data_IF_095913621038
#
_entry.id   IF_095913621038
#
_cell.length_a   1.000
_cell.length_b   1.000
_cell.length_c   1.000
_cell.angle_alpha   90.00
_cell.angle_beta   90.00
_cell.angle_gamma   90.00
#
_symmetry.space_group_name_H-M   'P 1'
#
loop_
_entity.id
_entity.type
_entity.pdbx_description
1 polymer ?
#
# COMPACT_ATOMS: atom_id res chain seq x y z
N UNK A 1 -3.45 -1.20 -60.92
CA UNK A 1 -2.01 -1.29 -59.92
C UNK A 1 -2.46 -1.90 -58.87
N UNK A 2 -1.80 -3.40 -58.33
CA UNK A 2 -2.00 -3.30 -57.45
C UNK A 2 -1.01 -2.48 -56.27
N UNK A 3 -1.13 -1.33 -55.22
CA UNK A 3 -0.27 -0.88 -54.35
C UNK A 3 0.40 -2.03 -53.59
N UNK A 4 1.59 -2.89 -53.62
CA UNK A 4 1.61 -3.75 -52.31
C UNK A 4 2.08 -2.90 -50.95
N UNK A 5 1.11 -3.12 -49.66
CA UNK A 5 1.90 -2.38 -48.69
C UNK A 5 3.31 -2.66 -48.36
N UNK A 6 3.80 -1.51 -48.21
CA UNK A 6 5.49 -1.47 -47.62
C UNK A 6 5.83 -2.13 -46.41
N UNK A 7 6.76 -2.79 -46.40
CA UNK A 7 6.97 -3.41 -45.02
C UNK A 7 7.17 -2.54 -44.41
N UNK A 8 5.98 -3.11 -43.09
CA UNK A 8 5.36 -2.91 -41.72
C UNK A 8 6.97 -2.62 -40.96
N UNK A 9 7.05 -1.04 -40.14
CA UNK A 9 8.59 -1.37 -38.99
C UNK A 9 8.19 -2.12 -38.57
N UNK A 10 9.74 -2.84 -38.58
CA UNK A 10 9.97 -4.26 -37.15
C UNK A 10 10.11 -3.12 -35.82
N UNK A 11 8.65 -3.42 -35.45
CA UNK A 11 8.76 -2.61 -34.00
C UNK A 11 9.43 -3.59 -33.24
N UNK A 12 11.22 -3.04 -33.14
CA UNK A 12 12.12 -3.46 -32.81
C UNK A 12 12.01 -3.24 -30.85
N UNK A 13 11.16 -3.88 -30.43
CA UNK A 13 11.53 -3.76 -28.93
C UNK A 13 12.57 -3.99 -28.69
N UNK A 14 13.33 -2.86 -28.66
CA UNK A 14 14.38 -2.59 -27.27
C UNK A 14 13.80 -3.01 -26.35
N UNK A 15 14.37 -3.98 -25.65
CA UNK A 15 14.38 -4.18 -24.10
C UNK A 15 15.47 -3.61 -24.18
N UNK A 16 14.97 -2.28 -23.34
CA UNK A 16 15.68 -2.04 -22.74
C UNK A 16 16.47 -2.44 -21.25
N UNK A 17 17.68 -2.68 -21.54
CA UNK A 17 18.46 -3.26 -20.09
C UNK A 17 18.18 -2.77 -19.46
N UNK A 18 17.48 -2.56 -17.50
CA UNK A 18 17.44 -1.39 -16.69
C UNK A 18 18.82 -1.66 -16.37
N UNK A 19 19.64 -0.58 -16.69
CA UNK A 19 21.32 -0.36 -16.59
C UNK A 19 20.84 0.27 -14.84
N UNK A 20 21.64 -0.64 -13.98
CA UNK A 20 22.15 0.41 -12.45
C UNK A 20 21.36 1.86 -12.67
N UNK A 21 22.10 2.88 -13.06
CA UNK A 21 21.45 4.02 -13.18
C UNK A 21 20.20 4.62 -13.21
N UNK A 22 19.74 3.42 -14.11
CA UNK A 22 18.18 3.24 -14.00
C UNK A 22 17.03 3.52 -12.76
N UNK A 23 17.76 1.91 -12.41
CA UNK A 23 17.48 1.43 -10.68
C UNK A 23 18.11 2.51 -10.07
N UNK A 24 18.98 2.68 -10.06
CA UNK A 24 19.21 3.97 -8.87
C UNK A 24 18.07 5.05 -8.74
N UNK A 25 18.00 5.83 -10.22
CA UNK A 25 16.70 6.49 -10.14
C UNK A 25 15.12 6.09 -10.15
N UNK A 26 14.82 5.00 -9.85
CA UNK A 26 13.88 4.71 -10.08
C UNK A 26 13.38 4.47 -7.94
N UNK A 27 15.07 4.41 -7.95
CA UNK A 27 14.05 4.02 -6.13
C UNK A 27 13.89 5.50 -5.76
N UNK A 28 15.22 6.27 -6.43
CA UNK A 28 15.23 7.69 -6.04
C UNK A 28 13.63 8.44 -5.95
N UNK A 29 13.25 7.92 -7.48
CA UNK A 29 11.56 8.34 -7.64
C UNK A 29 10.25 8.08 -6.70
N UNK A 30 10.77 6.83 -6.33
CA UNK A 30 10.10 5.83 -5.25
C UNK A 30 9.80 6.51 -3.57
N UNK A 31 11.36 7.08 -3.19
CA UNK A 31 11.20 7.84 -2.48
C UNK A 31 10.99 9.38 -2.04
N UNK A 32 10.85 9.43 -3.17
CA UNK A 32 10.54 11.54 -3.10
C UNK A 32 8.94 11.37 -3.49
N UNK A 33 8.53 10.30 -4.18
CA UNK A 33 6.91 9.93 -3.87
C UNK A 33 6.60 9.62 -2.77
N UNK A 34 7.09 9.14 -1.58
CA UNK A 34 7.11 8.88 -0.35
C UNK A 34 7.45 9.92 1.04
N UNK A 35 8.23 10.28 0.84
CA UNK A 35 8.06 11.46 1.21
C UNK A 35 7.28 13.02 1.04
N UNK A 36 6.95 13.05 0.00
CA UNK A 36 5.55 13.91 -0.50
C UNK A 36 4.27 13.63 -0.20
N UNK A 37 4.55 12.59 0.22
CA UNK A 37 3.04 11.98 0.47
C UNK A 37 3.25 11.83 2.27
N UNK A 38 4.13 11.87 2.99
CA UNK A 38 4.04 12.23 4.41
C UNK A 38 4.05 13.39 4.65
N UNK A 39 4.66 14.34 3.82
CA UNK A 39 4.96 15.55 3.70
C UNK A 39 3.36 16.59 3.75
N UNK A 40 2.37 15.86 2.90
CA UNK A 40 1.20 16.47 2.24
C UNK A 40 0.00 15.97 2.97
N UNK A 41 0.18 14.95 2.83
CA UNK A 41 -1.44 13.87 3.17
C UNK A 41 -1.37 13.93 4.89
N UNK A 42 -2.09 14.53 5.68
CA UNK A 42 -2.13 14.33 7.22
C UNK A 42 -2.90 12.71 7.50
N UNK A 43 -3.92 12.35 6.60
CA UNK A 43 -4.27 10.60 7.07
C UNK A 43 -2.83 9.47 6.83
N UNK A 44 -2.00 10.23 5.25
CA UNK A 44 -0.72 8.94 5.32
C UNK A 44 -0.02 9.02 6.57
N UNK A 45 0.02 10.68 7.28
CA UNK A 45 1.42 10.81 8.96
C UNK A 45 0.38 9.80 9.91
N UNK A 46 -0.99 9.56 9.71
CA UNK A 46 -1.16 8.86 11.01
C UNK A 46 -1.71 7.40 10.59
N UNK A 47 -1.11 6.82 9.41
CA UNK A 47 -1.27 5.55 9.15
C UNK A 47 -0.16 4.94 9.26
N UNK A 48 0.87 6.02 8.62
CA UNK A 48 2.41 5.55 8.84
C UNK A 48 2.86 5.71 10.84
N UNK A 49 2.09 6.45 11.50
CA UNK A 49 2.33 6.49 12.80
C UNK A 49 1.89 5.20 13.10
N UNK A 50 0.90 4.80 13.21
CA UNK A 50 0.03 3.27 13.39
C UNK A 50 0.81 2.61 13.20
N UNK A 51 1.86 1.95 11.85
CA UNK A 51 2.11 1.77 11.16
C UNK A 51 3.94 0.96 11.87
N UNK A 52 4.28 2.39 12.06
CA UNK A 52 6.11 2.45 13.26
C UNK A 52 5.30 2.30 14.36
N UNK A 53 3.63 2.31 15.07
CA UNK A 53 3.89 1.74 16.56
C UNK A 53 3.17 0.15 16.58
N UNK A 54 2.77 -0.57 15.83
CA UNK A 54 2.10 -2.14 15.76
C UNK A 54 3.07 -2.96 15.31
N UNK A 55 3.87 -2.23 14.05
CA UNK A 55 5.16 -3.55 13.43
C UNK A 55 5.93 -3.84 14.73
N UNK A 56 6.75 -3.07 15.68
CA UNK A 56 7.40 -3.71 16.79
C UNK A 56 6.63 -4.53 17.18
N UNK A 57 5.36 -4.53 17.66
CA UNK A 57 4.53 -4.33 18.63
C UNK A 57 4.12 -5.96 18.50
N UNK A 58 3.56 -6.53 16.68
CA UNK A 58 3.72 -7.41 16.27
C UNK A 58 4.85 -8.32 16.00
N UNK A 59 6.43 -8.10 16.47
CA UNK A 59 7.43 -8.60 15.89
C UNK A 59 7.58 -9.45 17.33
N UNK A 60 7.12 -8.56 18.81
CA UNK A 60 7.24 -8.90 20.42
C UNK A 60 6.45 -9.20 20.01
N UNK A 61 5.10 -9.96 19.83
CA UNK A 61 4.21 -10.83 20.23
C UNK A 61 4.83 -12.66 20.25
N UNK A 62 4.18 -13.58 21.02
CA UNK A 62 4.85 -14.71 21.03
C UNK A 62 4.16 -15.70 19.97
N UNK A 63 3.66 -14.83 18.96
CA UNK A 63 2.63 -15.64 17.74
C UNK A 63 4.45 -16.49 16.69
N UNK A 64 3.51 -17.17 16.11
CA UNK A 64 4.47 -17.64 14.95
C UNK A 64 4.69 -16.86 14.05
N UNK A 65 5.74 -16.99 13.27
CA UNK A 65 6.37 -15.93 11.82
C UNK A 65 5.31 -15.64 10.98
N UNK A 66 4.39 -16.73 10.33
CA UNK A 66 3.43 -16.56 9.63
C UNK A 66 2.13 -15.09 10.23
N UNK A 67 1.95 -15.87 11.65
CA UNK A 67 0.97 -14.59 12.33
C UNK A 67 1.78 -13.48 12.38
N UNK A 68 3.03 -13.02 12.19
CA UNK A 68 3.54 -11.83 12.56
C UNK A 68 3.54 -11.38 11.30
N UNK A 69 4.07 -11.91 10.04
CA UNK A 69 3.94 -11.83 8.65
C UNK A 69 2.73 -11.41 7.87
N UNK A 70 0.96 -11.79 8.55
CA UNK A 70 0.68 -11.41 8.25
C UNK A 70 -0.09 -10.14 9.22
N UNK A 71 0.29 -9.84 10.08
CA UNK A 71 -0.01 -8.69 11.23
C UNK A 71 0.63 -7.62 10.10
N UNK A 72 2.00 -7.66 9.80
CA UNK A 72 2.74 -6.78 9.86
C UNK A 72 2.23 -6.39 7.93
N UNK A 73 2.02 -7.60 7.10
CA UNK A 73 1.51 -7.30 5.82
C UNK A 73 0.23 -6.39 5.99
N UNK A 74 -1.08 -6.67 7.14
CA UNK A 74 -2.21 -5.80 7.19
C UNK A 74 -1.59 -4.87 7.18
N UNK A 75 -0.56 -4.21 7.93
CA UNK A 75 -0.73 -2.54 7.98
C UNK A 75 0.09 -1.77 7.01
N UNK A 76 0.83 -2.68 5.87
CA UNK A 76 1.63 -1.87 4.86
C UNK A 76 0.12 -2.30 4.34
N UNK A 77 -0.83 -2.56 3.99
CA UNK A 77 -1.67 -2.80 2.93
C UNK A 77 -2.44 -1.53 3.44
N UNK A 78 -2.64 -1.18 4.36
CA UNK A 78 -3.24 0.05 4.76
C UNK A 78 -2.06 1.23 4.23
N UNK A 79 -0.91 1.56 4.40
CA UNK A 79 -0.06 2.39 3.83
C UNK A 79 0.05 2.45 2.43
N UNK A 80 -0.22 1.28 2.40
CA UNK A 80 -0.14 1.40 0.39
C UNK A 80 -0.97 1.79 -0.22
N UNK A 81 -2.49 1.56 0.14
CA UNK A 81 -4.13 1.67 0.16
C UNK A 81 -4.01 3.36 -0.21
N UNK A 82 -3.53 3.90 1.03
CA UNK A 82 -3.89 5.43 1.75
C UNK A 82 -2.98 6.08 0.46
N UNK A 83 -2.01 5.60 -0.22
CA UNK A 83 -0.70 6.09 -0.99
C UNK A 83 -1.62 6.42 -1.98
N UNK A 84 -2.11 5.35 -2.56
CA UNK A 84 -2.96 5.36 -3.83
C UNK A 84 -4.22 6.40 -3.89
N UNK A 85 -4.79 6.50 -2.37
CA UNK A 85 -5.78 7.07 -2.42
C UNK A 85 -5.54 8.54 -2.45
N UNK A 86 -4.03 9.09 -2.09
CA UNK A 86 -4.09 10.67 -1.75
C UNK A 86 -3.15 10.56 -3.11
N UNK A 87 -2.96 9.79 -4.30
CA UNK A 87 -2.66 9.85 -5.43
C UNK A 87 -3.83 9.94 -6.30
N UNK A 88 -4.94 9.12 -6.72
CA UNK A 88 -6.31 9.87 -7.28
C UNK A 88 -6.67 11.16 -6.61
N UNK A 89 -6.93 11.49 -5.46
CA UNK A 89 -7.36 12.68 -5.32
C UNK A 89 -6.65 13.92 -5.97
N UNK A 90 -5.19 13.55 -5.85
CA UNK A 90 -4.41 15.03 -6.55
C UNK A 90 -4.74 14.95 -7.63
N UNK A 91 -5.06 13.62 -8.78
CA UNK A 91 -5.50 13.38 -9.75
C UNK A 91 -6.77 14.52 -9.96
N UNK A 92 -7.59 13.70 -9.59
CA UNK A 92 -8.91 14.66 -9.37
C UNK A 92 -8.84 15.95 -9.01
N UNK A 93 -8.25 16.57 -8.07
CA UNK A 93 -8.21 17.74 -8.00
C UNK A 93 -7.29 18.66 -9.02
N UNK A 94 -6.29 18.21 -9.44
CA UNK A 94 -5.59 18.78 -10.61
C UNK A 94 -6.59 18.92 -12.05
N UNK A 95 -7.29 17.82 -12.32
CA UNK A 95 -8.42 18.24 -13.45
C UNK A 95 -8.87 19.22 -13.05
N UNK A 96 -9.64 20.02 -11.61
CA UNK A 96 -10.61 20.75 -11.26
C UNK A 96 -12.03 20.52 -11.82
N UNK A 97 -12.63 19.24 -11.26
CA UNK A 97 -13.72 19.06 -11.73
C UNK A 97 -14.84 19.82 -10.92
N UNK A 98 -14.48 20.88 -10.44
CA UNK A 98 -15.00 21.64 -9.59
C UNK A 98 -16.72 20.93 -8.83
N UNK A 99 -17.68 20.42 -10.05
CA UNK A 99 -18.84 20.25 -9.90
C UNK A 99 -19.23 18.67 -10.75
N UNK A 100 -18.50 18.22 -10.69
CA UNK A 100 -18.92 16.95 -11.84
C UNK A 100 -19.46 15.83 -10.66
N UNK A 101 -20.46 14.98 -10.51
CA UNK A 101 -20.48 13.97 -10.08
C UNK A 101 -19.70 12.72 -9.93
N UNK A 102 -19.00 12.62 -11.23
CA UNK A 102 -18.10 11.47 -11.56
C UNK A 102 -16.86 11.27 -10.19
N UNK A 103 -16.56 12.91 -10.37
CA UNK A 103 -15.53 13.26 -9.16
C UNK A 103 -15.81 12.72 -7.58
N UNK A 104 -16.82 13.31 -7.11
CA UNK A 104 -17.69 12.25 -5.99
C UNK A 104 -17.06 10.98 -5.61
N UNK A 105 -17.82 10.43 -6.81
CA UNK A 105 -17.91 8.66 -7.25
C UNK A 105 -16.60 8.06 -6.97
N UNK A 106 -15.58 8.70 -7.73
CA UNK A 106 -13.97 8.26 -7.48
C UNK A 106 -13.49 8.26 -6.27
N UNK A 107 -13.63 9.61 -5.31
CA UNK A 107 -13.36 9.67 -4.37
C UNK A 107 -14.04 8.78 -3.39
N UNK A 108 -15.26 8.54 -3.55
CA UNK A 108 -16.20 7.73 -2.54
C UNK A 108 -15.17 6.53 -2.71
N UNK A 109 -14.88 5.72 -3.99
CA UNK A 109 -14.99 4.78 -4.00
C UNK A 109 -13.06 4.63 -3.94
N UNK A 110 -12.07 5.55 -4.29
CA UNK A 110 -10.98 5.51 -3.71
C UNK A 110 -11.06 5.45 -1.91
N UNK A 111 -11.61 6.34 -0.84
CA UNK A 111 -11.61 6.27 0.35
C UNK A 111 -12.27 4.86 1.12
N UNK A 112 -13.33 4.16 0.10
CA UNK A 112 -14.17 2.36 0.44
C UNK A 112 -12.96 1.57 0.24
N UNK A 113 -12.05 2.07 -0.08
CA UNK A 113 -10.52 1.13 -0.87
C UNK A 113 -10.29 1.09 0.69
N UNK A 114 -9.43 2.50 1.35
CA UNK A 114 -8.98 2.36 2.29
C UNK A 114 -9.70 2.10 3.77
N UNK A 115 -11.05 2.11 3.68
CA UNK A 115 -11.45 1.77 4.76
C UNK A 115 -11.75 -0.10 4.51
N UNK A 116 -11.86 -0.75 3.45
CA UNK A 116 -11.87 -2.00 3.41
C UNK A 116 -10.32 -2.67 3.80
N UNK A 117 -9.29 -1.91 3.61
CA UNK A 117 -7.63 -2.10 4.33
C UNK A 117 -7.95 -2.09 5.83
N UNK A 118 -8.20 -1.66 6.35
CA UNK A 118 -8.38 -1.16 7.66
C UNK A 118 -9.50 -2.40 8.28
N UNK A 119 -10.43 -2.74 7.76
CA UNK A 119 -11.19 -3.75 7.74
C UNK A 119 -10.55 -5.08 7.77
N UNK A 120 -10.00 -5.20 6.72
CA UNK A 120 -8.99 -6.69 6.68
C UNK A 120 -7.68 -6.53 7.97
N UNK A 121 -7.13 -5.42 8.49
CA UNK A 121 -5.96 -5.16 9.45
C UNK A 121 -6.69 -5.36 10.82
N UNK A 122 -8.05 -5.36 11.11
CA UNK A 122 -8.71 -5.43 12.39
C UNK A 122 -9.14 -7.29 12.38
N UNK A 123 -9.63 -7.22 11.39
CA UNK A 123 -10.17 -8.67 11.21
C UNK A 123 -9.15 -9.83 11.37
N UNK A 124 -7.39 -9.38 10.62
CA UNK A 124 -6.22 -10.00 10.91
C UNK A 124 -5.75 -10.32 12.37
N UNK A 125 -5.88 -9.30 12.59
CA UNK A 125 -5.37 -8.85 14.10
C UNK A 125 -6.80 -9.77 15.49
N UNK A 126 -8.09 -9.53 15.14
CA UNK A 126 -8.67 -10.10 16.01
C UNK A 126 -8.65 -11.63 15.77
N UNK A 127 -8.26 -12.33 14.53
CA UNK A 127 -8.15 -13.73 14.31
C UNK A 127 -6.73 -14.21 15.59
N UNK A 128 -5.92 -13.42 15.10
CA UNK A 128 -4.44 -14.17 15.30
C UNK A 128 -4.64 -13.89 16.82
N UNK A 129 -5.42 -13.05 17.73
CA UNK A 129 -5.26 -12.26 18.79
C UNK A 129 -6.27 -13.24 19.61
N UNK A 130 -6.53 -13.52 18.66
CA UNK A 130 -8.16 -14.58 19.35
C UNK A 130 -8.07 -15.45 20.63
N UNK A 131 -9.15 -15.49 21.49
CA UNK A 131 -8.47 -16.62 22.81
C UNK A 131 -8.20 -18.45 22.43
N UNK A 132 -8.96 -18.84 21.18
CA UNK A 132 -8.73 -19.78 20.49
C UNK A 132 -7.46 -20.12 19.78
N UNK A 133 -6.91 -19.22 19.21
CA UNK A 133 -5.52 -18.85 18.32
C UNK A 133 -4.23 -19.63 18.90
N UNK A 134 -4.73 -20.01 21.02
CA UNK A 134 -3.77 -20.61 21.15
C UNK A 134 -2.47 -18.87 21.56
N UNK A 135 -3.05 -17.98 21.49
CA UNK A 135 -1.62 -16.56 21.68
C UNK A 135 -2.10 -16.77 22.92
N UNK A 136 -2.81 -16.65 23.60
CA UNK A 136 -3.04 -16.08 24.73
C UNK A 136 -2.06 -16.84 25.91
N UNK A 137 -2.06 -18.22 25.51
CA UNK A 137 -1.41 -19.72 26.32
C UNK A 137 -0.11 -19.08 26.06
N UNK A 138 0.42 -18.39 24.68
CA UNK A 138 2.02 -18.50 24.63
C UNK A 138 2.19 -17.12 25.24
N UNK A 139 1.31 -16.10 25.24
CA UNK A 139 1.93 -15.05 26.19
C UNK A 139 1.84 -15.03 27.73
N UNK A 140 0.88 -16.07 28.36
CA UNK A 140 1.30 -16.31 29.66
C UNK A 140 2.27 -17.29 29.95
N UNK A 141 2.90 -18.24 29.31
CA UNK A 141 4.10 -18.73 29.14
C UNK A 141 4.98 -17.88 29.33
N UNK A 142 5.14 -16.47 28.71
CA UNK A 142 6.07 -15.84 28.38
C UNK A 142 6.33 -14.71 29.26
N UNK A 143 4.91 -14.08 29.99
CA UNK A 143 4.58 -13.69 31.17
C UNK A 143 5.80 -14.31 32.50
N UNK A 144 5.25 -15.43 32.27
CA UNK A 144 6.00 -16.42 34.24
C UNK A 144 7.46 -17.07 33.76
N UNK A 145 7.99 -16.70 32.81
CA UNK A 145 9.86 -17.06 32.87
C UNK A 145 10.41 -15.38 32.93
#
# INVERSE_FOLDING_TARGET
MLVTPGPVPEVREELKRRSFRNFIASVRYSIEGFLAATKHEPSFREDLLFAILLVPFAIILPVNAVSTALMISSLFLIIIVELLNSAIEWVIDYLRPERHPLAKRIKDMASAAVFLSYLNCIAIWLIILWPSSGAWRRIGQWLTQ
#
